data_IF_291038446589
#
_entry.id   IF_291038446589
#
_cell.length_a   1.000
_cell.length_b   1.000
_cell.length_c   1.000
_cell.angle_alpha   90.00
_cell.angle_beta   90.00
_cell.angle_gamma   90.00
#
_symmetry.space_group_name_H-M   'P 1'
#
loop_
_entity.id
_entity.type
_entity.pdbx_description
1 polymer ?
#
# COMPACT_ATOMS: atom_id res chain seq x y z
N UNK A 1 -0.98 8.98 -26.09
CA UNK A 1 -0.21 7.97 -25.08
C UNK A 1 -0.54 6.53 -25.58
N UNK A 2 0.14 5.46 -25.88
CA UNK A 2 -0.23 4.78 -26.06
C UNK A 2 -0.63 4.04 -24.17
N UNK A 3 -2.22 3.59 -24.10
CA UNK A 3 -2.01 2.83 -22.87
C UNK A 3 -1.54 1.35 -22.50
N UNK A 4 -0.48 1.56 -21.60
CA UNK A 4 0.07 0.77 -21.08
C UNK A 4 -0.43 -0.09 -19.93
N UNK A 5 -1.14 -1.76 -20.62
CA UNK A 5 -1.73 -2.16 -19.88
C UNK A 5 -0.92 -3.49 -19.68
N UNK A 6 -1.19 -3.77 -17.91
CA UNK A 6 -0.60 -4.56 -17.11
C UNK A 6 -1.57 -5.68 -16.94
N UNK A 7 -1.09 -6.80 -16.60
CA UNK A 7 -1.80 -8.19 -16.51
C UNK A 7 -2.70 -7.66 -14.76
N UNK A 8 -4.27 -7.93 -14.39
CA UNK A 8 -4.39 -8.07 -13.65
C UNK A 8 -3.83 -8.80 -12.56
N UNK A 9 -3.56 -9.79 -13.11
CA UNK A 9 -2.48 -10.58 -12.24
C UNK A 9 -1.49 -10.38 -11.41
N UNK A 10 -0.63 -9.11 -12.19
CA UNK A 10 0.66 -8.64 -11.46
C UNK A 10 0.25 -7.20 -10.81
N UNK A 11 -0.76 -6.95 -11.30
CA UNK A 11 -1.17 -5.60 -10.96
C UNK A 11 -2.18 -4.75 -10.33
N UNK A 12 -2.90 -4.97 -9.15
CA UNK A 12 -3.90 -4.51 -8.52
C UNK A 12 -4.07 -3.35 -8.04
N UNK A 13 -4.91 -2.19 -8.15
CA UNK A 13 -5.15 -0.99 -7.52
C UNK A 13 -6.30 -1.29 -7.08
N UNK A 14 -6.66 -0.64 -5.61
CA UNK A 14 -7.74 -0.68 -4.70
C UNK A 14 -9.08 -0.26 -5.55
N UNK A 15 -10.03 -0.16 -4.89
CA UNK A 15 -11.21 0.15 -5.81
C UNK A 15 -11.33 2.21 -5.31
N UNK A 16 -10.99 2.24 -4.06
CA UNK A 16 -10.82 3.32 -3.72
C UNK A 16 -9.75 4.42 -4.70
N UNK A 17 -8.39 4.03 -4.44
CA UNK A 17 -7.48 4.50 -5.30
C UNK A 17 -7.81 4.78 -7.00
N UNK A 18 -8.48 3.82 -7.45
CA UNK A 18 -9.13 4.04 -8.95
C UNK A 18 -10.14 4.84 -9.05
N UNK A 19 -10.59 5.27 -7.78
CA UNK A 19 -11.93 6.14 -8.33
C UNK A 19 -11.33 7.96 -7.61
N UNK A 20 -10.59 7.73 -6.88
CA UNK A 20 -9.17 8.60 -6.73
C UNK A 20 -8.56 9.24 -8.14
N UNK A 21 -7.74 8.67 -8.76
CA UNK A 21 -7.48 8.71 -10.34
C UNK A 21 -8.37 8.99 -11.14
N UNK A 22 -9.06 8.61 -11.34
CA UNK A 22 -10.53 8.90 -12.01
C UNK A 22 -11.25 9.75 -12.10
N UNK A 23 -11.69 10.58 -10.78
CA UNK A 23 -11.59 11.81 -10.33
C UNK A 23 -10.94 13.18 -10.11
N UNK A 24 -9.25 12.57 -10.79
CA UNK A 24 -7.93 13.94 -10.43
C UNK A 24 -8.06 13.85 -8.74
N UNK A 25 -8.63 13.48 -7.85
CA UNK A 25 -8.21 13.58 -6.38
C UNK A 25 -6.59 13.27 -5.93
N UNK A 26 -6.12 13.83 -5.47
CA UNK A 26 -4.96 13.83 -4.77
C UNK A 26 -4.86 12.51 -4.24
N UNK A 27 -3.62 11.40 -4.58
CA UNK A 27 -3.10 10.12 -4.17
C UNK A 27 -1.79 10.35 -3.13
N UNK A 28 -1.82 9.72 -2.34
CA UNK A 28 -0.42 9.71 -1.35
C UNK A 28 -0.31 8.27 -1.87
N UNK A 29 1.17 7.46 -2.39
CA UNK A 29 1.60 6.43 -2.61
C UNK A 29 2.81 6.41 -0.43
N UNK A 30 2.47 5.12 -0.16
CA UNK A 30 3.36 4.79 0.78
C UNK A 30 3.55 3.65 0.38
N UNK A 31 4.96 3.39 1.14
CA UNK A 31 5.52 1.94 1.35
C UNK A 31 5.68 1.23 2.17
N UNK A 32 5.37 -0.52 2.01
CA UNK A 32 5.54 -1.43 2.78
C UNK A 32 7.01 -1.83 3.78
N UNK A 33 7.84 -1.45 2.87
CA UNK A 33 9.25 -1.35 3.72
C UNK A 33 9.31 -1.45 5.09
N UNK A 34 9.14 -0.30 5.50
CA UNK A 34 8.73 0.71 7.13
C UNK A 34 7.65 -0.41 7.92
N UNK A 35 6.83 -1.35 7.08
CA UNK A 35 5.96 -1.70 8.18
C UNK A 35 6.57 -3.19 8.81
N UNK A 36 7.18 -3.72 7.46
CA UNK A 36 7.63 -5.17 7.77
C UNK A 36 9.45 -5.28 8.31
N UNK A 37 9.98 -3.82 7.77
CA UNK A 37 11.54 -4.24 8.46
C UNK A 37 11.79 -2.87 9.08
N UNK A 38 10.98 -1.39 9.09
CA UNK A 38 11.16 -0.21 9.69
C UNK A 38 11.09 -0.18 11.27
N UNK A 39 9.24 -0.85 11.59
CA UNK A 39 9.37 -1.04 12.97
C UNK A 39 8.99 -2.25 13.60
N UNK A 40 9.09 -2.14 15.01
CA UNK A 40 8.35 -3.35 15.42
C UNK A 40 6.58 -3.91 15.49
N UNK A 41 6.18 -4.62 15.29
CA UNK A 41 4.87 -5.28 16.07
C UNK A 41 4.57 -4.46 17.01
N UNK A 42 3.71 -4.21 17.72
CA UNK A 42 2.55 -3.52 16.80
C UNK A 42 2.52 -1.69 16.14
N UNK A 43 3.56 -1.82 16.14
CA UNK A 43 3.53 -0.06 16.21
C UNK A 43 3.68 -0.16 14.71
N UNK A 44 4.12 -0.89 13.79
CA UNK A 44 4.48 -1.30 12.65
C UNK A 44 3.15 -0.41 11.79
N UNK A 45 2.03 -1.57 12.10
CA UNK A 45 0.59 -1.78 11.30
C UNK A 45 -0.09 -0.42 12.33
N UNK A 46 0.02 0.22 13.04
CA UNK A 46 -0.84 1.01 14.02
C UNK A 46 -0.32 2.19 13.33
N UNK A 47 1.09 2.91 13.44
CA UNK A 47 1.94 3.82 12.27
C UNK A 47 1.45 3.96 10.56
N UNK A 48 1.27 2.67 10.15
CA UNK A 48 0.59 2.68 9.19
C UNK A 48 -0.73 2.86 8.91
N UNK A 49 -1.50 2.49 9.44
CA UNK A 49 -2.71 3.34 9.24
C UNK A 49 -3.09 4.40 9.94
N UNK A 50 -2.31 4.87 11.40
CA UNK A 50 -2.54 6.22 11.73
C UNK A 50 -1.90 7.34 10.54
N UNK A 51 -1.20 6.95 9.85
CA UNK A 51 -0.43 7.77 8.68
C UNK A 51 -1.16 7.92 7.02
N UNK A 52 -2.33 6.72 6.99
CA UNK A 52 -3.40 6.72 5.87
C UNK A 52 -4.27 7.30 6.62
N UNK A 53 -5.02 7.38 7.82
CA UNK A 53 -6.06 8.36 8.42
C UNK A 53 -5.31 9.58 8.60
N UNK A 54 -4.31 10.03 8.59
CA UNK A 54 -3.56 11.50 8.79
C UNK A 54 -3.78 12.14 6.89
N UNK A 55 -3.35 11.45 6.28
CA UNK A 55 -3.31 11.71 4.28
C UNK A 55 -5.31 11.72 4.51
N UNK A 56 -6.02 11.11 5.16
CA UNK A 56 -7.33 11.08 4.24
C UNK A 56 -7.49 12.22 4.97
N UNK A 57 -7.12 12.78 6.50
CA UNK A 57 -7.70 14.15 7.09
C UNK A 57 -7.40 15.13 6.27
N UNK A 58 -6.29 15.03 5.00
CA UNK A 58 -5.67 16.37 4.45
C UNK A 58 -6.33 16.25 3.26
N UNK A 59 -7.10 15.68 3.11
CA UNK A 59 -7.87 15.42 2.25
C UNK A 59 -6.90 14.66 0.48
N UNK A 60 -6.53 14.16 0.79
CA UNK A 60 -5.90 13.32 0.03
C UNK A 60 -6.58 11.73 0.41
N UNK A 61 -6.06 11.10 -0.86
CA UNK A 61 -6.47 9.51 -0.63
C UNK A 61 -4.86 8.18 -0.40
N UNK A 62 -4.74 7.77 0.32
CA UNK A 62 -3.71 6.92 0.67
C UNK A 62 -3.86 5.63 -0.09
N UNK A 63 -2.69 5.10 -0.56
CA UNK A 63 -2.46 4.62 -1.74
C UNK A 63 -0.97 3.48 -0.91
N UNK A 64 -0.83 2.73 0.34
CA UNK A 64 -0.30 1.66 0.71
C UNK A 64 0.00 0.54 -0.86
N UNK A 65 1.37 0.96 -0.61
CA UNK A 65 1.81 -0.44 -1.76
C UNK A 65 2.82 -1.74 -1.11
N UNK A 66 2.28 -2.87 -1.63
CA UNK A 66 2.70 -4.21 -1.26
C UNK A 66 2.68 -5.05 -2.23
N UNK A 67 3.43 -5.85 -1.96
CA UNK A 67 3.15 -7.38 -3.23
C UNK A 67 2.20 -8.41 -2.43
N UNK A 68 1.26 -8.62 -2.39
CA UNK A 68 0.63 -9.71 -1.61
C UNK A 68 0.23 -10.96 -2.45
N UNK A 69 1.18 -11.68 -2.16
CA UNK A 69 0.30 -13.10 -2.92
C UNK A 69 1.07 -13.08 -4.50
N UNK A 70 1.93 -12.36 -4.67
CA UNK A 70 2.68 -11.97 -5.54
C UNK A 70 2.13 -11.32 -6.35
N UNK A 71 1.16 -10.40 -5.94
CA UNK A 71 0.53 -9.64 -6.68
C UNK A 71 0.91 -7.99 -5.96
N UNK A 72 1.59 -7.22 -7.00
CA UNK A 72 1.63 -5.81 -6.56
C UNK A 72 0.42 -5.08 -6.59
N UNK A 73 -0.05 -4.72 -5.14
CA UNK A 73 -1.67 -3.73 -4.79
C UNK A 73 -0.88 -2.98 -4.31
N UNK A 74 -1.81 -1.45 -4.70
CA UNK A 74 -1.79 -0.44 -4.76
C UNK A 74 -3.18 0.17 -4.04
N UNK A 75 -2.62 0.68 -2.46
CA UNK A 75 -3.68 0.42 -1.34
C UNK A 75 -4.28 -1.07 -1.17
N UNK A 76 -3.97 -1.00 0.47
CA UNK A 76 -3.93 -2.14 0.82
C UNK A 76 -4.97 -1.82 2.00
N UNK A 77 -5.83 -3.34 2.32
CA UNK A 77 -6.91 -3.16 3.26
C UNK A 77 -6.32 -3.28 5.10
N UNK A 78 -6.85 -3.21 5.62
CA UNK A 78 -6.56 -2.93 6.68
C UNK A 78 -5.71 -4.12 7.31
N UNK A 79 -6.54 -5.42 7.05
CA UNK A 79 -5.91 -6.86 7.55
C UNK A 79 -4.37 -7.38 6.98
N UNK A 80 -4.18 -6.98 5.34
CA UNK A 80 -2.88 -7.13 4.52
C UNK A 80 -2.17 -5.88 5.26
N UNK A 81 -2.20 -4.70 5.92
CA UNK A 81 -1.31 -3.81 6.59
C UNK A 81 -0.92 -4.59 7.88
N UNK A 82 -1.80 -5.25 8.85
CA UNK A 82 -1.66 -5.90 9.81
C UNK A 82 -0.97 -7.27 9.80
N UNK A 83 -0.95 -8.10 8.33
CA UNK A 83 -0.33 -9.29 8.07
C UNK A 83 1.36 -8.70 8.07
N UNK A 84 1.33 -7.66 7.32
CA UNK A 84 2.63 -7.28 6.88
C UNK A 84 3.69 -7.14 8.33
N UNK A 85 2.38 -6.25 9.19
CA UNK A 85 3.50 -5.87 10.15
C UNK A 85 3.62 -7.03 11.20
N UNK A 86 2.44 -8.04 11.16
CA UNK A 86 3.02 -9.33 12.17
C UNK A 86 4.00 -10.13 11.40
N UNK A 87 4.16 -10.27 10.17
CA UNK A 87 5.17 -11.15 9.36
C UNK A 87 6.57 -10.63 9.37
N UNK A 88 6.57 -9.20 9.45
CA UNK A 88 7.95 -8.10 10.00
C UNK A 88 9.15 -9.26 9.19
N UNK A 89 10.04 -9.41 9.51
CA UNK A 89 10.87 -9.70 9.01
C UNK A 89 10.87 -10.81 8.24
N UNK A 90 9.69 -12.03 7.98
CA UNK A 90 9.54 -12.89 7.53
C UNK A 90 8.81 -12.65 6.08
N UNK A 91 8.30 -11.10 6.21
CA UNK A 91 8.26 -10.75 4.18
C UNK A 91 9.38 -10.40 3.90
N UNK A 92 9.76 -10.97 2.73
CA UNK A 92 10.82 -10.16 1.90
C UNK A 92 10.78 -9.23 1.39
N UNK A 93 11.99 -8.21 1.78
CA UNK A 93 12.10 -7.08 1.52
C UNK A 93 12.62 -7.01 0.12
N UNK A 94 11.70 -6.10 -1.00
CA UNK A 94 11.83 -6.10 -1.80
C UNK A 94 12.61 -4.60 -2.62
N UNK A 95 13.26 -4.62 -3.36
CA UNK A 95 13.71 -3.50 -4.00
C UNK A 95 13.97 -3.94 -5.33
N UNK A 96 14.41 -2.92 -6.92
CA UNK A 96 14.17 -3.46 -7.87
C UNK A 96 14.64 -4.45 -8.40
N UNK A 97 15.55 -5.30 -7.89
CA UNK A 97 16.66 -6.23 -7.96
C UNK A 97 16.29 -7.19 -7.06
#
# INVERSE_FOLDING_TARGET
MSELTLSPELLQISAEVQDALKNKKPVVALESTIISHGMPFPQNAQTAIEVEETIRKQGAVPATIAIIGGVMKVGLSKEEIELLGREGHNVTKVSRQ
#
